data_IF_306685532346
#
_entry.id   IF_306685532346
#
_cell.length_a   1.000
_cell.length_b   1.000
_cell.length_c   1.000
_cell.angle_alpha   90.00
_cell.angle_beta   90.00
_cell.angle_gamma   90.00
#
_symmetry.space_group_name_H-M   'P 1'
#
loop_
_entity.id
_entity.type
_entity.pdbx_description
1 polymer ?
#
# COMPACT_ATOMS: atom_id res chain seq x y z
N UNK A 1 25.57 73.99 30.12
CA UNK A 1 25.10 73.58 28.96
C UNK A 1 23.33 72.49 29.17
N UNK A 2 22.48 73.00 28.92
CA UNK A 2 21.48 71.92 28.91
C UNK A 2 21.21 70.58 29.16
N UNK A 3 20.55 70.28 30.48
CA UNK A 3 20.85 68.75 30.66
C UNK A 3 19.35 68.97 31.58
N UNK A 4 18.46 69.61 31.42
CA UNK A 4 16.81 69.59 31.35
C UNK A 4 15.50 69.19 30.59
N UNK A 5 16.36 68.38 29.54
CA UNK A 5 14.43 68.17 28.80
C UNK A 5 14.39 66.54 28.82
N UNK A 6 15.64 65.68 29.29
CA UNK A 6 15.48 64.23 29.09
C UNK A 6 14.42 63.18 29.93
N UNK A 7 14.15 64.15 31.06
CA UNK A 7 13.55 63.03 32.24
C UNK A 7 12.07 63.21 31.67
N UNK A 8 11.43 64.42 31.13
CA UNK A 8 9.99 64.01 30.63
C UNK A 8 9.13 63.59 29.37
N UNK A 9 10.12 62.38 29.13
CA UNK A 9 10.18 61.93 27.70
C UNK A 9 9.91 60.28 28.16
N UNK A 10 10.41 59.85 29.45
CA UNK A 10 10.35 58.80 29.66
C UNK A 10 9.29 58.53 30.66
N UNK A 11 8.07 60.10 31.15
CA UNK A 11 6.60 59.84 31.61
C UNK A 11 5.50 59.74 30.85
N UNK A 12 6.11 59.04 29.11
CA UNK A 12 5.11 59.36 28.30
C UNK A 12 5.09 57.88 27.81
N UNK A 13 5.55 56.43 28.11
CA UNK A 13 5.97 55.74 27.48
C UNK A 13 5.59 54.18 28.81
N UNK A 14 4.83 54.48 29.88
CA UNK A 14 4.26 53.43 30.72
C UNK A 14 2.55 54.04 31.25
N UNK A 15 1.52 54.28 30.60
CA UNK A 15 0.74 54.45 30.03
C UNK A 15 -0.38 53.99 29.62
N UNK A 16 -0.74 52.81 28.92
CA UNK A 16 -1.47 52.44 28.07
C UNK A 16 -1.84 50.76 28.17
N UNK A 17 -2.03 49.93 29.45
CA UNK A 17 -2.31 48.75 29.83
C UNK A 17 -3.89 48.97 30.24
N UNK A 18 -4.59 49.04 29.29
CA UNK A 18 -6.12 48.62 29.21
C UNK A 18 -6.67 48.48 27.56
N UNK A 19 -7.00 46.71 27.53
CA UNK A 19 -7.37 46.57 26.39
C UNK A 19 -9.04 46.94 26.83
N UNK A 20 -9.77 47.88 25.51
CA UNK A 20 -10.61 47.85 25.34
C UNK A 20 -11.30 46.49 24.68
N UNK A 21 -11.88 45.51 25.58
CA UNK A 21 -13.17 44.19 24.90
C UNK A 21 -14.20 45.14 24.72
N UNK A 22 -14.76 45.30 23.57
CA UNK A 22 -16.42 44.75 22.97
C UNK A 22 -16.08 45.56 21.25
N UNK A 23 -16.01 44.20 20.34
CA UNK A 23 -16.19 45.03 18.91
C UNK A 23 -16.83 43.11 18.93
N UNK A 24 -17.98 42.45 19.18
CA UNK A 24 -18.31 41.35 18.21
C UNK A 24 -18.55 41.58 17.33
N UNK A 25 -17.90 42.25 16.05
CA UNK A 25 -17.70 42.84 14.61
C UNK A 25 -17.97 41.21 13.79
N UNK A 26 -18.79 40.56 13.83
CA UNK A 26 -18.82 39.43 12.72
C UNK A 26 -17.57 38.83 12.16
N UNK A 27 -16.70 37.62 12.76
CA UNK A 27 -15.77 37.65 11.96
C UNK A 27 -16.69 36.26 11.15
N UNK A 28 -16.67 36.79 9.91
CA UNK A 28 -16.78 36.05 8.87
C UNK A 28 -15.57 35.05 8.48
N UNK A 29 -15.83 33.94 8.98
CA UNK A 29 -15.52 32.48 8.82
C UNK A 29 -15.88 32.59 7.30
N UNK A 30 -14.47 33.20 6.49
CA UNK A 30 -14.23 32.54 5.13
C UNK A 30 -14.02 31.13 5.65
N UNK A 31 -15.37 30.38 4.93
CA UNK A 31 -15.07 29.05 4.41
C UNK A 31 -14.02 28.87 3.35
N UNK A 32 -12.82 28.22 3.99
CA UNK A 32 -11.56 27.75 3.65
C UNK A 32 -12.47 26.58 3.30
N UNK A 33 -13.23 26.39 1.70
CA UNK A 33 -13.62 25.25 1.59
C UNK A 33 -11.67 24.67 1.13
N UNK A 34 -11.07 24.11 2.16
CA UNK A 34 -10.22 23.18 2.09
C UNK A 34 -10.42 21.95 1.00
N UNK A 35 -10.42 22.06 -0.28
CA UNK A 35 -10.53 21.29 -1.32
C UNK A 35 -9.49 20.04 -0.31
N UNK A 36 -9.89 19.08 0.37
CA UNK A 36 -9.17 18.24 0.80
C UNK A 36 -8.39 17.79 -0.64
N UNK A 37 -7.30 17.85 -0.87
CA UNK A 37 -6.65 17.38 -1.72
C UNK A 37 -5.93 16.21 -1.58
N UNK A 38 -7.15 14.77 -2.67
CA UNK A 38 -6.91 14.19 -2.47
C UNK A 38 -5.54 13.82 -2.80
N UNK A 39 -4.72 12.94 -2.18
CA UNK A 39 -2.96 12.86 -2.24
C UNK A 39 -3.56 11.71 -4.03
N UNK A 40 -2.52 12.32 -4.63
CA UNK A 40 -2.83 11.00 -6.26
C UNK A 40 -1.78 10.49 -5.49
N UNK A 41 -2.44 9.04 -6.62
CA UNK A 41 -1.54 7.70 -6.09
C UNK A 41 -2.06 7.22 -7.65
N UNK A 42 -0.52 6.31 -7.59
CA UNK A 42 -1.05 5.00 -8.78
C UNK A 42 -0.93 3.62 -8.22
N UNK A 43 -1.11 2.77 -8.92
CA UNK A 43 -1.05 1.46 -8.34
C UNK A 43 -1.23 0.50 -9.30
N UNK A 44 -0.12 -0.49 -9.59
CA UNK A 44 -0.19 -1.40 -11.38
C UNK A 44 -0.68 -2.84 -10.59
N UNK A 45 -1.11 -3.92 -11.05
CA UNK A 45 -0.80 -5.26 -11.22
C UNK A 45 -1.02 -5.70 -12.31
N UNK A 46 -0.03 -6.61 -12.36
CA UNK A 46 0.14 -7.81 -13.05
C UNK A 46 -0.35 -8.87 -13.18
N UNK A 47 -0.87 -9.79 -14.96
CA UNK A 47 -1.10 -10.58 -14.91
C UNK A 47 -0.36 -11.59 -16.39
N UNK A 48 0.07 -12.36 -16.31
CA UNK A 48 0.54 -13.14 -17.54
C UNK A 48 0.22 -14.48 -17.71
N UNK A 49 0.32 -14.76 -19.05
CA UNK A 49 -0.28 -15.79 -19.66
C UNK A 49 -0.10 -17.58 -18.69
N UNK A 50 1.22 -17.57 -18.22
CA UNK A 50 1.65 -18.39 -17.26
C UNK A 50 2.24 -17.97 -15.81
N UNK A 51 2.70 -18.68 -15.09
CA UNK A 51 3.42 -18.71 -14.18
C UNK A 51 4.29 -19.28 -13.90
N UNK A 52 5.28 -20.56 -15.59
CA UNK A 52 6.14 -20.98 -15.85
C UNK A 52 6.70 -20.77 -17.63
N UNK A 53 7.76 -20.58 -17.53
CA UNK A 53 8.36 -20.53 -18.42
C UNK A 53 9.65 -21.20 -18.90
N UNK A 54 10.00 -21.31 -20.12
CA UNK A 54 11.38 -21.86 -20.64
C UNK A 54 12.26 -20.91 -21.19
N UNK A 55 13.49 -20.80 -21.51
CA UNK A 55 14.21 -19.71 -22.09
C UNK A 55 14.05 -19.73 -23.12
N UNK A 56 13.85 -18.50 -23.63
CA UNK A 56 13.39 -18.14 -25.13
C UNK A 56 11.91 -18.23 -25.46
N UNK A 57 11.02 -18.55 -24.70
CA UNK A 57 9.88 -18.18 -24.33
C UNK A 57 9.37 -16.50 -24.70
N UNK A 58 8.33 -16.41 -24.86
CA UNK A 58 7.46 -15.27 -24.77
C UNK A 58 6.75 -14.93 -23.94
N UNK A 59 6.86 -14.31 -22.94
CA UNK A 59 6.03 -13.72 -21.88
C UNK A 59 4.67 -13.10 -22.55
N UNK A 60 3.47 -13.44 -22.56
CA UNK A 60 2.48 -12.48 -22.71
C UNK A 60 1.71 -11.68 -21.17
N UNK A 61 1.88 -10.59 -21.18
CA UNK A 61 1.42 -9.82 -19.69
C UNK A 61 -0.09 -8.44 -20.34
N UNK A 62 -0.80 -8.56 -19.47
CA UNK A 62 -1.42 -7.47 -19.12
C UNK A 62 -0.99 -6.93 -17.93
N UNK A 63 -0.94 -5.34 -18.16
CA UNK A 63 -0.49 -4.75 -16.63
C UNK A 63 -1.81 -3.89 -16.49
N UNK A 64 -2.39 -3.99 -15.46
CA UNK A 64 -3.68 -2.88 -14.74
C UNK A 64 -2.84 -1.48 -14.12
N UNK A 65 -3.30 -0.74 -14.51
CA UNK A 65 -3.02 0.49 -13.88
C UNK A 65 -3.93 1.63 -13.29
N UNK A 66 -4.54 1.86 -11.99
CA UNK A 66 -5.11 2.93 -11.47
C UNK A 66 -4.87 3.60 -10.67
N UNK A 67 -5.71 4.62 -10.56
CA UNK A 67 -5.64 5.22 -8.98
C UNK A 67 -6.44 4.73 -8.13
N UNK A 68 -5.79 4.25 -6.75
CA UNK A 68 -6.51 3.40 -5.74
C UNK A 68 -7.48 4.43 -5.14
N UNK A 69 -7.20 5.73 -4.73
CA UNK A 69 -7.83 6.41 -3.95
C UNK A 69 -9.23 7.04 -4.91
N UNK A 70 -8.70 7.04 -6.10
CA UNK A 70 -9.95 7.71 -7.28
C UNK A 70 -10.36 6.68 -8.27
N UNK A 71 -11.03 5.26 -8.16
CA UNK A 71 -11.38 4.02 -9.39
C UNK A 71 -11.92 4.33 -9.90
N UNK A 72 -11.85 4.40 -11.31
CA UNK A 72 -12.35 5.03 -12.75
C UNK A 72 -11.57 6.57 -13.45
N UNK A 73 -10.69 7.45 -12.58
CA UNK A 73 -9.90 8.40 -13.12
C UNK A 73 -8.71 7.91 -13.59
N UNK A 74 -8.59 8.44 -14.64
CA UNK A 74 -7.02 8.26 -15.79
C UNK A 74 -6.14 8.40 -14.69
N UNK A 75 -4.83 7.29 -14.58
CA UNK A 75 -3.31 7.88 -14.20
C UNK A 75 -3.10 9.28 -15.19
N UNK A 76 -2.11 9.59 -14.55
CA UNK A 76 -1.06 10.96 -14.94
C UNK A 76 0.20 9.98 -15.75
N UNK A 77 0.61 9.26 -15.59
CA UNK A 77 1.69 8.33 -16.51
C UNK A 77 1.30 7.87 -17.63
N UNK A 78 2.67 8.08 -18.21
CA UNK A 78 1.90 7.62 -20.04
C UNK A 78 2.94 6.09 -20.20
N UNK A 79 4.11 6.14 -19.47
CA UNK A 79 4.92 4.99 -19.27
C UNK A 79 5.08 3.96 -18.53
N UNK A 80 5.01 2.92 -18.92
CA UNK A 80 5.24 1.51 -17.91
C UNK A 80 6.06 1.26 -18.12
N UNK A 81 7.32 1.10 -16.98
CA UNK A 81 8.43 0.55 -16.35
C UNK A 81 8.74 -1.04 -16.51
N UNK A 82 9.02 -1.88 -16.62
CA UNK A 82 9.55 -3.10 -16.52
C UNK A 82 11.08 -3.26 -16.06
N UNK A 83 11.09 -4.50 -14.70
CA UNK A 83 12.21 -4.88 -14.61
C UNK A 83 12.11 -6.61 -13.96
N UNK A 84 12.59 -7.29 -15.09
CA UNK A 84 12.70 -9.03 -14.32
C UNK A 84 13.74 -9.02 -13.74
N UNK A 85 13.79 -8.94 -12.62
CA UNK A 85 14.64 -9.93 -11.16
C UNK A 85 14.84 -10.96 -11.53
N UNK A 86 16.28 -11.49 -11.00
CA UNK A 86 16.69 -13.11 -10.53
C UNK A 86 16.09 -12.99 -9.39
N UNK A 87 16.84 -13.73 -8.78
CA UNK A 87 16.57 -14.86 -7.37
C UNK A 87 17.09 -13.72 -5.87
N UNK A 88 18.32 -13.19 -6.86
CA UNK A 88 19.10 -12.20 -6.53
C UNK A 88 18.91 -10.66 -6.10
N UNK A 89 17.54 -10.49 -6.91
CA UNK A 89 16.87 -9.12 -6.87
C UNK A 89 17.99 -8.57 -8.03
N UNK A 90 18.95 -9.06 -9.24
CA UNK A 90 19.47 -8.28 -10.00
C UNK A 90 18.68 -8.36 -10.89
N UNK A 91 18.45 -6.83 -11.78
CA UNK A 91 18.40 -6.81 -12.85
C UNK A 91 18.31 -7.61 -14.19
N UNK A 92 17.89 -9.00 -14.62
CA UNK A 92 18.27 -9.43 -15.98
C UNK A 92 17.56 -8.95 -16.93
N UNK A 93 16.88 -8.25 -17.10
CA UNK A 93 15.71 -7.74 -18.06
C UNK A 93 15.21 -6.57 -17.63
N UNK A 94 15.40 -4.87 -18.88
CA UNK A 94 14.24 -4.48 -18.68
C UNK A 94 13.99 -3.57 -19.75
N UNK A 95 12.76 -3.18 -19.52
CA UNK A 95 12.07 -2.16 -21.07
C UNK A 95 10.88 -1.46 -20.52
N UNK A 96 10.33 -0.90 -21.31
CA UNK A 96 9.26 0.36 -20.93
C UNK A 96 8.50 0.01 -22.22
N UNK A 97 6.98 0.19 -21.86
CA UNK A 97 5.75 0.64 -23.24
C UNK A 97 5.20 1.62 -22.44
N UNK A 98 4.73 2.36 -23.34
CA UNK A 98 3.72 3.59 -23.46
C UNK A 98 2.49 2.89 -23.07
N UNK A 99 1.71 3.67 -22.85
CA UNK A 99 -0.05 2.78 -22.29
C UNK A 99 -0.77 4.60 -22.50
N UNK A 100 -2.44 3.89 -23.13
CA UNK A 100 -3.34 5.60 -23.02
C UNK A 100 -4.31 4.89 -22.07
N UNK A 101 -4.06 4.16 -21.59
CA UNK A 101 -5.62 3.53 -20.68
C UNK A 101 -5.33 2.42 -19.57
N UNK A 102 -6.25 2.19 -19.16
CA UNK A 102 -6.21 1.36 -17.76
C UNK A 102 -5.58 0.21 -17.85
N UNK A 103 -4.90 -0.20 -19.07
CA UNK A 103 -4.40 -1.26 -19.24
C UNK A 103 -3.52 -1.54 -20.49
N UNK A 104 -2.09 -2.36 -20.28
CA UNK A 104 -1.14 -2.38 -20.93
C UNK A 104 -1.06 -3.25 -21.09
N UNK A 105 -1.26 -4.18 -22.70
CA UNK A 105 -0.89 -5.57 -22.41
C UNK A 105 0.43 -5.56 -23.58
N UNK A 106 0.77 -6.73 -23.60
CA UNK A 106 2.75 -6.82 -24.30
C UNK A 106 3.09 -8.41 -24.67
N UNK A 107 3.73 -8.76 -24.63
CA UNK A 107 4.69 -9.48 -24.95
C UNK A 107 6.70 -9.23 -24.97
N UNK A 108 7.03 -10.09 -24.05
CA UNK A 108 8.42 -10.08 -23.90
C UNK A 108 9.20 -11.69 -24.44
N UNK A 109 10.21 -11.31 -25.24
CA UNK A 109 11.13 -12.56 -25.25
C UNK A 109 12.05 -12.85 -24.02
N UNK A 110 11.94 -13.91 -23.78
CA UNK A 110 13.45 -14.05 -22.42
C UNK A 110 14.42 -14.27 -23.08
N UNK A 111 15.57 -13.70 -22.09
CA UNK A 111 17.37 -14.32 -22.97
C UNK A 111 16.99 -15.57 -23.14
N UNK A 112 17.83 -16.63 -23.57
CA UNK A 112 17.84 -17.49 -23.86
C UNK A 112 19.10 -18.40 -22.76
N UNK A 113 20.39 -17.61 -21.87
CA UNK A 113 21.37 -17.01 -21.01
C UNK A 113 20.48 -17.36 -19.61
N UNK A 114 19.54 -17.30 -19.57
CA UNK A 114 18.65 -17.25 -17.81
C UNK A 114 18.97 -18.18 -17.67
N UNK A 115 19.65 -18.50 -16.36
CA UNK A 115 19.46 -19.86 -15.51
C UNK A 115 18.40 -20.07 -14.61
N UNK A 116 17.71 -21.69 -14.37
CA UNK A 116 16.50 -21.86 -13.94
C UNK A 116 16.86 -21.19 -12.73
N UNK A 117 15.25 -20.99 -12.43
CA UNK A 117 14.94 -20.62 -11.07
C UNK A 117 13.88 -19.20 -10.92
N UNK A 118 13.39 -18.66 -9.58
CA UNK A 118 12.35 -17.77 -9.60
C UNK A 118 12.90 -16.60 -9.97
N UNK A 119 11.78 -15.49 -10.72
CA UNK A 119 12.17 -14.47 -11.56
C UNK A 119 10.88 -13.66 -10.57
N UNK A 120 10.97 -12.15 -10.94
CA UNK A 120 9.88 -11.06 -10.00
C UNK A 120 9.86 -10.24 -11.46
N UNK A 121 8.99 -10.29 -12.27
CA UNK A 121 8.37 -9.23 -12.82
C UNK A 121 7.91 -8.20 -12.04
N UNK A 122 8.38 -7.36 -11.86
CA UNK A 122 8.31 -5.64 -11.79
C UNK A 122 7.91 -4.60 -12.89
N UNK A 123 6.22 -4.18 -12.56
CA UNK A 123 5.40 -3.31 -13.47
C UNK A 123 5.48 -2.22 -12.74
N UNK A 124 5.63 -0.89 -13.28
CA UNK A 124 5.66 0.33 -12.34
C UNK A 124 5.93 1.16 -13.37
N UNK A 125 5.08 2.59 -12.52
CA UNK A 125 5.15 3.70 -13.71
C UNK A 125 6.14 5.14 -12.83
N UNK A 126 6.55 5.46 -13.25
CA UNK A 126 7.34 6.92 -12.91
C UNK A 126 7.34 7.41 -11.63
N UNK A 127 5.59 7.45 -11.17
CA UNK A 127 5.01 7.83 -10.19
C UNK A 127 5.54 7.49 -8.86
N UNK A 128 5.79 5.80 -9.19
CA UNK A 128 5.93 4.93 -8.10
C UNK A 128 7.17 4.67 -7.72
N UNK A 129 8.00 5.03 -7.99
CA UNK A 129 9.68 5.27 -7.73
C UNK A 129 10.14 4.94 -6.96
N UNK A 130 9.37 5.89 -5.92
CA UNK A 130 9.34 6.45 -4.39
C UNK A 130 8.55 6.00 -3.53
N UNK A 131 7.73 5.34 -3.88
CA UNK A 131 6.62 4.61 -3.43
C UNK A 131 6.57 3.07 -3.07
N UNK A 132 6.28 2.61 -1.64
CA UNK A 132 6.16 1.05 -1.38
C UNK A 132 5.83 0.52 -2.26
N UNK A 133 6.69 -1.13 -2.01
CA UNK A 133 6.56 -1.90 -3.25
C UNK A 133 5.13 -2.63 -3.90
N UNK A 134 3.99 -2.23 -2.23
CA UNK A 134 2.53 -3.00 -2.23
C UNK A 134 1.90 -1.94 -3.43
N UNK A 135 2.31 -0.85 -4.15
CA UNK A 135 1.70 0.12 -5.43
C UNK A 135 2.66 -0.38 -6.30
N UNK A 136 3.51 -1.44 -6.40
CA UNK A 136 3.83 -2.26 -7.79
C UNK A 136 3.84 -3.39 -7.59
N UNK A 137 3.18 -3.59 -9.08
CA UNK A 137 2.86 -4.91 -9.37
C UNK A 137 4.39 -6.02 -9.35
N UNK A 138 4.19 -6.90 -8.48
CA UNK A 138 5.46 -7.98 -8.56
C UNK A 138 4.92 -9.16 -8.55
N UNK A 139 4.89 -9.78 -10.34
CA UNK A 139 4.86 -11.16 -10.69
C UNK A 139 5.87 -12.04 -10.14
N UNK A 140 5.50 -12.87 -9.32
CA UNK A 140 6.59 -14.08 -9.50
C UNK A 140 6.67 -14.84 -10.41
N UNK A 141 7.26 -15.73 -11.20
CA UNK A 141 7.88 -16.59 -12.82
C UNK A 141 8.45 -17.57 -12.07
N UNK A 142 8.61 -18.47 -12.67
CA UNK A 142 9.62 -19.74 -12.92
C UNK A 142 10.11 -19.59 -14.23
N UNK A 143 11.20 -19.59 -14.53
CA UNK A 143 12.31 -19.48 -15.52
C UNK A 143 13.05 -20.77 -15.22
N UNK A 144 12.66 -22.00 -16.25
CA UNK A 144 13.88 -23.09 -16.57
C UNK A 144 14.59 -23.11 -17.61
N UNK A 145 15.86 -22.84 -17.54
CA UNK A 145 17.43 -23.24 -18.50
C UNK A 145 17.19 -24.24 -19.06
N UNK A 146 17.22 -24.56 -20.59
CA UNK A 146 17.68 -25.13 -21.43
C UNK A 146 18.95 -26.26 -21.07
N UNK A 147 19.51 -25.39 -20.26
CA UNK A 147 21.28 -26.16 -19.91
C UNK A 147 21.42 -26.76 -18.53
N UNK A 148 20.23 -26.43 -17.86
CA UNK A 148 20.24 -26.98 -16.32
C UNK A 148 19.46 -28.53 -16.10
N UNK A 149 20.86 -28.77 -16.02
CA UNK A 149 20.01 -30.69 -15.87
C UNK A 149 18.97 -30.25 -14.24
N UNK A 150 19.07 -29.19 -13.78
CA UNK A 150 18.43 -29.22 -12.24
C UNK A 150 16.95 -29.13 -12.68
N UNK A 151 16.28 -30.32 -12.62
CA UNK A 151 14.74 -30.19 -12.45
C UNK A 151 14.58 -29.90 -10.88
N UNK A 152 13.82 -28.88 -10.72
CA UNK A 152 13.31 -28.07 -9.45
C UNK A 152 12.03 -28.38 -9.62
N UNK A 153 11.60 -29.50 -8.60
CA UNK A 153 10.19 -30.00 -8.51
C UNK A 153 9.57 -28.95 -7.78
N UNK A 154 8.62 -28.53 -8.90
CA UNK A 154 7.63 -27.70 -8.38
C UNK A 154 6.94 -27.56 -7.10
N UNK A 155 7.67 -27.63 -5.97
CA UNK A 155 6.37 -28.00 -4.65
C UNK A 155 5.46 -26.44 -4.78
N UNK A 156 4.49 -26.98 -5.66
CA UNK A 156 2.95 -25.89 -5.35
C UNK A 156 2.48 -26.59 -3.80
N UNK A 157 2.97 -25.34 -3.14
CA UNK A 157 2.26 -25.74 -1.65
C UNK A 157 0.61 -24.99 -1.51
N UNK A 158 -0.06 -26.22 -1.86
CA UNK A 158 -1.35 -25.91 -1.77
C UNK A 158 -1.58 -25.53 -0.57
N UNK A 159 -2.04 -24.22 -0.86
CA UNK A 159 -2.67 -22.82 0.04
C UNK A 159 -4.06 -24.04 0.94
N UNK A 160 -3.36 -24.77 1.92
CA UNK A 160 -4.53 -25.65 2.70
C UNK A 160 -4.94 -24.57 3.62
N UNK A 161 -6.73 -23.85 3.16
CA UNK A 161 -7.03 -22.81 3.69
C UNK A 161 -7.06 -23.37 5.46
N UNK A 162 -6.62 -22.14 6.28
CA UNK A 162 -6.30 -22.63 7.99
C UNK A 162 -7.48 -23.49 8.65
N UNK A 163 -8.77 -23.35 7.77
CA UNK A 163 -9.71 -24.16 8.38
C UNK A 163 -9.67 -25.77 8.08
N UNK A 164 -8.71 -26.06 7.35
CA UNK A 164 -8.75 -27.59 6.80
C UNK A 164 -7.87 -28.17 8.17
N UNK A 165 -6.95 -27.58 8.37
CA UNK A 165 -5.69 -27.40 9.25
C UNK A 165 -6.41 -27.62 11.04
N UNK A 166 -7.45 -26.49 11.41
CA UNK A 166 -8.10 -26.55 12.29
C UNK A 166 -8.79 -27.73 12.59
N UNK A 167 -9.46 -28.24 11.52
CA UNK A 167 -10.80 -29.73 11.60
C UNK A 167 -9.85 -30.79 11.80
N UNK A 168 -8.98 -31.00 11.44
CA UNK A 168 -8.12 -31.92 11.52
C UNK A 168 -7.10 -32.43 13.09
N UNK A 169 -6.92 -30.47 13.44
CA UNK A 169 -7.08 -30.59 14.85
C UNK A 169 -7.51 -31.27 16.05
N UNK A 170 -8.95 -30.72 15.63
CA UNK A 170 -9.90 -30.89 16.07
C UNK A 170 -10.27 -32.64 16.28
N UNK A 171 -10.04 -33.66 15.41
CA UNK A 171 -10.21 -34.76 15.00
C UNK A 171 -9.88 -35.79 16.06
N UNK A 172 -8.26 -34.98 16.57
CA UNK A 172 -7.28 -35.65 16.84
C UNK A 172 -7.58 -35.32 18.62
N UNK A 173 -8.47 -34.76 19.40
CA UNK A 173 -8.15 -34.16 20.27
C UNK A 173 -9.69 -35.11 21.49
N UNK A 174 -9.43 -35.92 21.37
CA UNK A 174 -10.65 -36.67 22.09
C UNK A 174 -9.82 -38.38 22.82
N UNK A 175 -9.20 -38.09 23.63
CA UNK A 175 -9.20 -39.41 24.20
C UNK A 175 -8.65 -39.07 26.19
N UNK A 176 -10.08 -39.18 27.19
CA UNK A 176 -10.00 -39.33 28.57
C UNK A 176 -9.04 -38.92 29.08
N UNK A 177 -8.95 -38.55 31.00
CA UNK A 177 -10.04 -38.54 31.39
C UNK A 177 -9.29 -37.17 32.75
N UNK A 178 -10.40 -36.89 33.55
CA UNK A 178 -10.48 -36.51 34.79
C UNK A 178 -9.56 -36.01 35.58
N UNK A 179 -9.35 -34.84 36.42
CA UNK A 179 -9.71 -34.96 37.78
C UNK A 179 -9.98 -33.65 38.54
N UNK A 180 -10.70 -33.26 39.25
CA UNK A 180 -11.22 -32.44 39.30
C UNK A 180 -10.40 -31.13 40.45
N UNK A 181 -10.63 -29.70 40.17
CA UNK A 181 -11.36 -28.98 41.71
C UNK A 181 -11.77 -27.93 41.13
N UNK A 182 -13.21 -28.31 42.11
CA UNK A 182 -14.11 -27.07 42.78
C UNK A 182 -13.94 -26.04 43.07
N UNK A 183 -14.55 -24.43 42.62
CA UNK A 183 -14.30 -23.58 43.75
C UNK A 183 -15.46 -22.21 42.21
N UNK A 184 -16.64 -21.75 42.92
CA UNK A 184 -17.79 -20.93 41.95
C UNK A 184 -18.11 -20.22 42.91
N UNK A 185 -18.55 -18.74 42.96
CA UNK A 185 -18.41 -18.19 41.79
C UNK A 185 -18.19 -16.25 42.11
N UNK A 186 -17.55 -15.30 41.46
CA UNK A 186 -17.38 -14.05 41.53
C UNK A 186 -18.25 -13.34 40.28
N UNK A 187 -19.30 -12.53 40.75
CA UNK A 187 -19.98 -11.67 39.78
C UNK A 187 -18.69 -10.44 39.35
N UNK A 188 -19.24 -9.81 38.19
CA UNK A 188 -19.60 -8.41 37.91
C UNK A 188 -19.85 -8.08 36.29
N UNK A 189 -20.54 -7.74 35.68
CA UNK A 189 -20.58 -6.68 34.44
C UNK A 189 -20.58 -5.85 34.62
N UNK A 190 -19.97 -5.03 33.70
CA UNK A 190 -19.30 -3.67 33.42
C UNK A 190 -19.66 -3.36 32.20
N UNK A 191 -20.96 -2.88 31.89
CA UNK A 191 -21.09 -2.07 30.47
C UNK A 191 -20.66 -0.60 29.96
N UNK A 192 -19.88 -0.42 29.61
CA UNK A 192 -19.54 0.74 28.67
C UNK A 192 -19.18 1.16 27.51
N UNK A 193 -20.45 2.19 27.33
CA UNK A 193 -20.72 2.57 26.30
C UNK A 193 -19.82 3.80 25.92
N UNK A 194 -19.59 4.50 24.97
CA UNK A 194 -19.27 5.73 24.14
C UNK A 194 -18.00 5.94 24.07
N UNK A 195 -17.75 6.30 22.55
CA UNK A 195 -18.50 7.08 22.04
C UNK A 195 -17.87 7.62 20.48
N UNK A 196 -18.97 7.53 19.62
CA UNK A 196 -18.51 7.43 18.05
C UNK A 196 -18.33 8.33 17.61
N UNK A 197 -16.66 9.02 17.49
CA UNK A 197 -16.25 9.83 16.80
C UNK A 197 -16.05 9.30 15.06
N UNK A 198 -17.34 10.26 14.94
CA UNK A 198 -17.68 10.21 13.05
C UNK A 198 -16.24 10.59 12.56
N UNK A 199 -15.49 9.56 11.98
CA UNK A 199 -14.76 10.13 11.24
C UNK A 199 -14.82 10.03 9.85
N UNK A 200 -14.85 10.89 8.72
CA UNK A 200 -15.08 11.24 7.13
C UNK A 200 -14.11 10.30 7.07
N UNK A 201 -14.40 9.17 6.79
CA UNK A 201 -13.96 7.81 6.14
C UNK A 201 -13.77 7.96 4.29
N UNK A 202 -12.91 8.47 3.99
CA UNK A 202 -12.28 8.13 2.40
C UNK A 202 -12.22 6.71 2.10
N UNK A 203 -13.37 6.34 1.59
CA UNK A 203 -13.72 4.75 1.48
C UNK A 203 -12.39 3.93 1.01
N UNK A 204 -11.41 3.42 1.84
CA UNK A 204 -10.55 2.03 1.16
C UNK A 204 -11.85 1.18 0.86
N UNK A 205 -11.63 1.13 -0.45
CA UNK A 205 -12.34 -0.53 -1.22
C UNK A 205 -11.44 -1.23 -1.43
N UNK A 206 -11.26 -2.32 -0.68
CA UNK A 206 -10.61 -3.53 -1.01
C UNK A 206 -11.66 -4.13 -2.14
N UNK A 207 -11.78 -4.00 -3.63
CA UNK A 207 -11.87 -4.66 -4.10
C UNK A 207 -11.13 -5.66 -4.76
N UNK A 208 -11.47 -7.18 -4.19
CA UNK A 208 -10.83 -8.63 -4.77
C UNK A 208 -11.36 -8.67 -6.22
N UNK A 209 -10.17 -8.48 -7.27
CA UNK A 209 -10.72 -8.87 -8.40
C UNK A 209 -10.30 -10.21 -8.76
N UNK A 210 -11.16 -10.97 -9.28
CA UNK A 210 -10.49 -12.67 -9.55
C UNK A 210 -9.50 -12.92 -10.05
#
# INVERSE_FOLDING_TARGET
MMHRTSFLLHLLLLGALLPSVLNPGIVMAQGVSTKEACIYLEQTIAQTDRDYYVTGEWIKYSIFIFNPVAPGENVKSKILYFNLFNQYLAPVLTWRTNFSDYVSAGEIKLPDTLSSGIYYLAAYTSFMRNLPLSYIAIKPLYVSGLTDDNFTEFQVREIIAPEEAARMAAESGSFATSSEKKIRPGSSSSKQRGIFHRQSHCKQGYYLYP
#
